data_IF_992931547430
#
_entry.id   IF_992931547430
#
_cell.length_a   1.000
_cell.length_b   1.000
_cell.length_c   1.000
_cell.angle_alpha   90.00
_cell.angle_beta   90.00
_cell.angle_gamma   90.00
#
_symmetry.space_group_name_H-M   'P 1'
#
loop_
_entity.id
_entity.type
_entity.pdbx_description
1 polymer ?
#
# COMPACT_ATOMS: atom_id res chain seq x y z
N UNK A 1 -7.16 -27.40 5.99
CA UNK A 1 -7.10 -26.22 4.99
C UNK A 1 -5.59 -25.39 5.64
N UNK A 2 -4.63 -25.44 4.80
CA UNK A 2 -3.06 -24.53 5.25
C UNK A 2 -4.38 -23.66 5.20
N UNK A 3 -3.26 -22.40 6.53
CA UNK A 3 -3.61 -21.16 6.39
C UNK A 3 -2.89 -19.85 4.85
N UNK A 4 -3.73 -19.66 4.52
CA UNK A 4 -2.65 -18.78 3.58
C UNK A 4 -2.17 -17.63 3.85
N UNK A 5 -1.28 -17.14 3.44
CA UNK A 5 -0.39 -16.05 3.38
C UNK A 5 -0.72 -14.85 3.23
N UNK A 6 -1.22 -13.49 2.97
CA UNK A 6 -0.44 -12.09 2.72
C UNK A 6 0.32 -11.20 3.23
N UNK A 7 1.20 -10.73 2.17
CA UNK A 7 1.82 -9.75 2.76
C UNK A 7 1.68 -8.50 2.45
N UNK A 8 1.36 -7.35 2.89
CA UNK A 8 0.97 -6.18 3.11
C UNK A 8 2.06 -4.80 3.13
N UNK A 9 1.99 -4.41 2.04
CA UNK A 9 3.27 -3.04 1.98
C UNK A 9 2.27 -1.32 2.38
N UNK A 10 2.73 -0.99 3.31
CA UNK A 10 1.92 0.35 3.65
C UNK A 10 0.77 -0.50 5.18
N UNK A 11 1.57 -1.44 5.50
CA UNK A 11 0.20 -1.90 6.65
C UNK A 11 0.17 -1.26 7.82
N UNK A 12 1.06 -0.09 8.13
CA UNK A 12 0.56 0.87 9.47
C UNK A 12 -0.27 2.19 8.65
N UNK A 13 -0.88 2.05 7.67
CA UNK A 13 -1.58 3.27 6.68
C UNK A 13 -2.96 2.92 7.38
N UNK A 14 -3.93 3.69 6.84
CA UNK A 14 -5.62 3.52 7.08
C UNK A 14 -5.83 1.97 6.27
N UNK A 15 -5.57 2.22 5.30
CA UNK A 15 -6.07 0.60 4.55
C UNK A 15 -5.54 -0.42 4.99
N UNK A 16 -4.05 -0.59 5.34
CA UNK A 16 -2.99 -1.81 5.45
C UNK A 16 -3.44 -2.38 6.83
N UNK A 17 -4.35 -1.07 7.58
CA UNK A 17 -4.21 -1.87 9.32
C UNK A 17 -6.15 -2.37 8.97
N UNK A 18 -6.87 -1.62 7.94
CA UNK A 18 -8.46 -2.37 7.85
C UNK A 18 -7.86 -3.63 7.26
N UNK A 19 -7.44 -3.56 6.07
CA UNK A 19 -7.09 -4.70 5.50
C UNK A 19 -5.99 -6.07 6.30
N UNK A 20 -5.38 -5.60 7.53
CA UNK A 20 -4.95 -6.60 8.40
C UNK A 20 -6.06 -7.22 9.05
N UNK A 21 -6.72 -6.46 9.76
CA UNK A 21 -7.73 -6.83 10.80
C UNK A 21 -8.65 -7.88 9.82
N UNK A 22 -9.15 -7.51 8.50
CA UNK A 22 -10.24 -8.51 7.44
C UNK A 22 -9.60 -9.53 6.95
N UNK A 23 -8.31 -9.87 6.95
CA UNK A 23 -7.64 -11.11 6.52
C UNK A 23 -7.18 -11.64 7.79
N UNK A 24 -7.06 -11.39 9.10
CA UNK A 24 -7.29 -12.04 10.46
C UNK A 24 -8.35 -12.72 10.42
N UNK A 25 -9.65 -12.21 10.41
CA UNK A 25 -10.52 -12.50 10.42
C UNK A 25 -11.54 -13.24 9.45
N UNK A 26 -10.23 -13.79 8.23
CA UNK A 26 -10.25 -15.16 7.65
C UNK A 26 -9.69 -15.91 7.07
N UNK A 27 -8.86 -15.98 8.47
CA UNK A 27 -7.71 -17.13 8.76
C UNK A 27 -6.42 -16.60 8.33
N UNK A 28 -5.88 -15.66 7.88
CA UNK A 28 -4.75 -15.60 6.99
C UNK A 28 -3.58 -15.38 8.21
N UNK A 29 -2.33 -15.95 7.48
CA UNK A 29 -1.03 -15.52 8.18
C UNK A 29 -1.04 -13.79 7.55
N UNK A 30 -0.59 -12.98 8.33
CA UNK A 30 -0.73 -11.42 7.76
C UNK A 30 1.07 -11.16 8.30
N UNK A 31 1.68 -10.79 7.09
CA UNK A 31 2.72 -10.24 7.17
C UNK A 31 2.82 -8.67 6.13
N UNK A 32 3.74 -7.66 7.50
CA UNK A 32 3.27 -6.64 7.16
C UNK A 32 4.93 -5.77 6.76
N UNK A 33 5.36 -5.18 5.89
CA UNK A 33 6.38 -4.46 5.72
C UNK A 33 6.30 -3.03 6.54
N UNK A 34 6.92 -2.71 7.44
CA UNK A 34 6.91 -1.47 8.43
C UNK A 34 8.71 -0.70 7.39
N UNK A 35 8.66 0.61 7.69
CA UNK A 35 9.76 1.35 7.41
C UNK A 35 10.28 1.64 8.80
N UNK A 36 11.81 0.89 9.15
CA UNK A 36 12.22 1.86 10.09
C UNK A 36 11.87 3.51 10.34
N UNK A 37 11.84 3.73 11.55
CA UNK A 37 11.75 5.12 11.62
C UNK A 37 12.11 5.07 13.56
N UNK A 38 12.47 6.51 13.92
CA UNK A 38 13.11 6.71 15.18
C UNK A 38 11.65 7.44 16.23
N UNK A 39 10.78 7.30 15.51
CA UNK A 39 9.25 7.49 16.16
C UNK A 39 8.46 6.13 15.95
N UNK A 40 7.54 5.62 16.79
CA UNK A 40 6.47 4.69 16.50
C UNK A 40 5.43 5.30 15.25
N UNK A 41 5.53 4.31 14.29
CA UNK A 41 4.50 4.76 13.29
C UNK A 41 3.28 3.64 13.48
N UNK A 42 3.20 2.51 14.22
CA UNK A 42 2.58 1.37 14.19
C UNK A 42 0.92 1.70 15.28
N UNK A 43 0.92 2.50 15.41
CA UNK A 43 -0.24 2.89 16.16
C UNK A 43 -2.24 2.22 16.06
N UNK A 44 -1.99 2.47 14.66
CA UNK A 44 -3.33 2.00 13.86
C UNK A 44 -3.41 -0.03 13.81
N UNK A 45 -2.26 -0.80 14.39
CA UNK A 45 -2.23 -1.94 14.28
C UNK A 45 -1.49 -2.45 15.51
N UNK A 46 -1.18 -1.79 16.42
CA UNK A 46 -0.55 -2.00 18.23
C UNK A 46 -1.43 -3.05 18.68
N UNK A 47 -2.86 -2.90 18.26
CA UNK A 47 -3.77 -3.96 18.81
C UNK A 47 -4.18 -5.33 18.06
N UNK A 48 -3.02 -5.41 17.32
CA UNK A 48 -3.06 -6.68 16.44
C UNK A 48 -1.61 -7.39 16.68
N UNK A 49 -1.05 -6.33 17.45
CA UNK A 49 0.28 -7.13 18.01
C UNK A 49 0.15 -8.33 18.90
N UNK A 50 0.59 -9.46 18.93
CA UNK A 50 0.95 -10.62 19.66
C UNK A 50 2.44 -10.82 20.11
N UNK A 51 2.98 -10.75 21.33
CA UNK A 51 4.14 -11.32 21.76
C UNK A 51 4.61 -12.46 20.43
N UNK A 52 6.19 -12.47 20.01
CA UNK A 52 6.97 -12.98 19.64
C UNK A 52 6.55 -14.54 19.58
N UNK A 53 6.58 -14.84 21.15
CA UNK A 53 6.55 -16.32 21.27
C UNK A 53 5.14 -16.83 21.58
N UNK A 54 3.89 -15.93 21.16
CA UNK A 54 2.16 -16.30 21.61
C UNK A 54 1.98 -17.24 20.29
N UNK A 55 2.14 -18.85 20.36
CA UNK A 55 1.78 -19.70 19.18
C UNK A 55 0.57 -19.09 18.68
N UNK A 56 -0.22 -18.43 18.70
CA UNK A 56 -1.37 -18.70 17.82
C UNK A 56 -1.13 -16.65 17.11
N UNK A 57 0.39 -15.88 17.32
CA UNK A 57 0.39 -14.96 16.75
C UNK A 57 0.21 -15.03 14.97
N UNK A 58 -0.59 -14.08 14.52
CA UNK A 58 -0.98 -14.36 12.85
C UNK A 58 -0.17 -12.86 12.24
N UNK A 59 0.19 -12.11 13.03
CA UNK A 59 0.36 -10.64 12.27
C UNK A 59 2.65 -10.70 12.87
N UNK A 60 2.79 -10.83 11.86
CA UNK A 60 4.61 -11.13 11.70
C UNK A 60 4.49 -9.35 10.87
N UNK A 61 5.64 -8.16 11.60
CA UNK A 61 6.28 -7.22 10.62
C UNK A 61 7.47 -7.41 10.53
N UNK A 62 7.86 -7.25 9.36
CA UNK A 62 9.45 -6.72 8.53
C UNK A 62 9.60 -4.97 8.08
N UNK A 63 10.90 -5.24 8.96
CA UNK A 63 11.58 -4.00 8.20
C UNK A 63 11.69 -4.05 7.06
N UNK A 64 11.57 -3.01 6.32
CA UNK A 64 11.60 -2.46 4.97
C UNK A 64 11.55 -1.31 3.98
N UNK A 65 11.58 -0.96 2.84
CA UNK A 65 11.55 0.08 2.02
C UNK A 65 11.07 -0.11 0.83
N UNK A 66 9.83 0.51 -0.04
CA UNK A 66 10.17 -0.17 -1.42
C UNK A 66 11.14 0.27 -1.97
N UNK A 67 11.92 1.37 -1.88
CA UNK A 67 13.23 1.83 -2.64
C UNK A 67 14.16 0.42 -2.06
N UNK A 68 14.37 -0.27 -1.57
CA UNK A 68 15.12 -1.48 -1.15
C UNK A 68 14.40 -2.46 -1.49
N UNK A 69 14.79 -2.73 -2.63
CA UNK A 69 14.31 -3.99 -3.93
C UNK A 69 15.09 -5.48 -3.15
N UNK A 70 16.41 -5.04 -3.16
CA UNK A 70 16.84 -6.17 -2.38
C UNK A 70 16.30 -7.50 -0.61
N UNK A 71 15.84 -6.13 -0.02
CA UNK A 71 15.08 -6.30 1.39
C UNK A 71 13.35 -7.02 1.19
N UNK A 72 13.13 -5.96 0.41
CA UNK A 72 11.38 -6.72 -0.31
C UNK A 72 11.71 -8.22 -0.87
N UNK A 73 12.96 -8.48 -1.50
CA UNK A 73 13.22 -9.70 -2.17
C UNK A 73 13.31 -10.80 -1.13
N UNK A 74 14.51 -10.69 -0.22
CA UNK A 74 14.60 -11.21 0.58
C UNK A 74 13.31 -11.99 1.65
N UNK A 75 12.49 -11.02 1.74
CA UNK A 75 11.56 -10.55 2.89
C UNK A 75 10.47 -11.90 1.70
N UNK A 76 10.07 -11.09 0.74
CA UNK A 76 9.20 -12.18 0.05
C UNK A 76 9.46 -13.56 -0.35
N UNK A 77 10.89 -14.03 -0.36
CA UNK A 77 10.96 -15.22 -0.13
C UNK A 77 11.15 -16.01 0.76
N UNK A 78 11.63 -15.41 1.77
CA UNK A 78 11.53 -15.97 3.33
C UNK A 78 9.81 -16.66 3.62
N UNK A 79 9.06 -15.30 3.36
CA UNK A 79 7.27 -15.15 3.61
C UNK A 79 6.78 -15.86 2.78
N UNK A 80 7.25 -16.52 1.80
CA UNK A 80 6.65 -17.05 0.43
C UNK A 80 4.91 -16.59 0.64
N UNK A 81 4.47 -15.24 0.18
CA UNK A 81 3.37 -15.34 0.38
C UNK A 81 1.86 -15.93 -1.43
N UNK A 82 0.79 -16.28 -0.45
CA UNK A 82 -0.37 -16.38 -1.39
C UNK A 82 -0.59 -15.25 -2.09
N UNK A 83 -0.48 -14.01 -1.60
CA UNK A 83 -1.20 -12.49 -2.06
C UNK A 83 -0.04 -11.49 -1.58
N UNK A 84 -0.04 -10.47 -2.29
CA UNK A 84 0.95 -9.21 -2.15
C UNK A 84 0.05 -8.40 -2.20
N UNK A 85 -0.07 -7.30 -1.48
CA UNK A 85 -0.70 -5.83 -1.24
C UNK A 85 -0.31 -4.64 -1.36
N UNK A 86 0.40 -4.29 -2.31
CA UNK A 86 1.14 -3.00 -2.19
C UNK A 86 0.31 -1.71 -1.87
N UNK A 87 0.04 -1.58 -0.72
CA UNK A 87 -0.70 -0.05 -0.55
C UNK A 87 0.41 0.64 0.38
N UNK A 88 1.87 0.28 0.56
CA UNK A 88 2.78 1.14 0.79
C UNK A 88 2.96 2.32 -0.56
N UNK A 89 2.80 4.01 -0.14
CA UNK A 89 3.26 4.82 -0.92
C UNK A 89 3.71 6.09 -0.72
N UNK A 90 4.34 6.88 -0.75
CA UNK A 90 4.48 8.54 -0.67
C UNK A 90 3.34 9.09 -1.03
N UNK A 91 2.26 8.92 -0.61
CA UNK A 91 0.36 9.50 -0.91
C UNK A 91 0.21 10.73 -0.75
N UNK A 92 1.32 11.26 0.11
CA UNK A 92 0.90 12.92 0.19
C UNK A 92 1.13 13.91 -1.23
N UNK A 93 -0.12 14.48 -1.75
CA UNK A 93 0.17 14.59 -3.29
C UNK A 93 0.90 16.34 -3.33
N UNK A 94 0.56 16.91 -2.28
CA UNK A 94 1.70 18.19 -1.68
C UNK A 94 3.03 18.03 -1.77
N UNK A 95 3.59 16.35 -1.45
CA UNK A 95 5.12 16.71 -0.93
C UNK A 95 5.41 15.71 -1.85
N UNK A 96 4.80 15.33 -3.07
CA UNK A 96 5.50 15.14 -4.20
C UNK A 96 5.97 15.76 -4.88
N UNK A 97 5.31 17.43 -5.05
CA UNK A 97 6.05 18.27 -5.93
C UNK A 97 7.33 18.68 -5.05
N UNK A 98 7.44 18.96 -3.73
CA UNK A 98 8.37 18.84 -2.45
C UNK A 98 9.84 18.14 -2.85
N UNK A 99 9.09 16.89 -3.00
CA UNK A 99 10.55 15.71 -3.35
C UNK A 99 9.97 15.16 -4.54
N UNK A 100 9.83 15.03 -5.80
CA UNK A 100 9.37 14.59 -6.50
C UNK A 100 10.22 12.89 -7.22
N UNK A 101 11.90 12.95 -7.40
CA UNK A 101 12.63 12.23 -7.34
C UNK A 101 12.60 10.81 -6.44
N UNK A 102 11.72 10.98 -5.13
CA UNK A 102 11.76 10.02 -3.69
C UNK A 102 10.20 9.09 -4.14
N UNK A 103 9.50 10.40 -4.16
CA UNK A 103 8.15 10.03 -4.63
C UNK A 103 8.05 8.94 -6.02
N UNK A 104 8.74 9.34 -7.09
CA UNK A 104 9.28 8.09 -8.05
C UNK A 104 9.74 7.33 -8.00
N UNK A 105 10.89 7.02 -7.00
CA UNK A 105 12.00 6.24 -6.25
C UNK A 105 10.68 5.19 -5.94
N UNK A 106 9.89 5.71 -4.59
CA UNK A 106 9.24 4.73 -4.05
C UNK A 106 7.88 4.30 -4.84
N UNK A 107 7.19 4.96 -5.30
CA UNK A 107 5.96 4.91 -5.84
C UNK A 107 5.97 3.93 -7.21
N UNK A 108 6.51 4.49 -8.34
CA UNK A 108 6.75 3.87 -9.72
C UNK A 108 7.66 2.51 -9.50
N UNK A 109 9.38 2.61 -9.33
CA UNK A 109 10.28 2.03 -9.07
C UNK A 109 10.44 1.32 -8.14
N UNK A 110 9.91 1.63 -6.63
CA UNK A 110 9.13 0.59 -5.88
C UNK A 110 7.95 -0.70 -6.43
N UNK A 111 7.50 0.12 -7.46
CA UNK A 111 6.58 -0.66 -7.75
C UNK A 111 6.89 -2.06 -8.49
N UNK A 112 8.23 -1.89 -9.30
CA UNK A 112 8.27 -2.67 -10.55
C UNK A 112 9.29 -3.61 -10.08
N UNK A 113 10.01 -2.80 -8.86
CA UNK A 113 10.93 -3.58 -8.07
C UNK A 113 10.42 -4.87 -7.44
N UNK A 114 9.16 -4.41 -6.49
CA UNK A 114 8.27 -5.48 -5.91
C UNK A 114 7.79 -6.24 -7.06
N UNK A 115 7.09 -5.95 -8.22
CA UNK A 115 6.61 -7.00 -9.08
C UNK A 115 7.73 -7.78 -10.07
N UNK A 116 8.97 -7.61 -10.47
CA UNK A 116 10.05 -8.68 -10.72
C UNK A 116 10.56 -9.48 -9.48
N UNK A 117 10.22 -8.59 -8.53
CA UNK A 117 10.41 -10.11 -7.21
C UNK A 117 9.55 -10.91 -6.90
N UNK A 118 8.21 -10.90 -6.99
CA UNK A 118 7.61 -11.20 -7.52
C UNK A 118 7.80 -12.87 -8.47
N UNK A 119 7.61 -12.24 -9.87
CA UNK A 119 7.98 -12.86 -10.92
C UNK A 119 8.59 -14.00 -10.62
N UNK A 120 9.98 -13.68 -10.14
CA UNK A 120 11.22 -14.46 -9.85
C UNK A 120 10.69 -15.64 -8.80
N UNK A 121 10.09 -15.38 -7.98
CA UNK A 121 9.57 -15.91 -6.45
C UNK A 121 8.53 -17.23 -6.94
N UNK A 122 8.04 -16.98 -8.11
CA UNK A 122 6.67 -17.47 -8.58
C UNK A 122 7.41 -18.84 -9.43
N UNK A 123 8.86 -18.02 -10.32
CA UNK A 123 9.19 -19.05 -11.27
C UNK A 123 9.77 -20.16 -10.50
N UNK A 124 10.39 -19.48 -9.22
CA UNK A 124 11.69 -20.26 -8.50
C UNK A 124 10.77 -21.71 -7.65
N UNK A 125 9.33 -21.05 -6.83
CA UNK A 125 8.45 -21.94 -6.61
C UNK A 125 7.78 -22.49 -7.26
N UNK A 126 7.46 -22.84 -8.26
CA UNK A 126 6.30 -22.97 -9.24
C UNK A 126 4.61 -22.84 -9.01
N UNK A 127 4.85 -21.62 -7.88
CA UNK A 127 3.28 -21.40 -7.75
C UNK A 127 2.84 -20.05 -8.07
N UNK A 128 1.46 -19.73 -8.23
CA UNK A 128 1.29 -17.99 -8.65
C UNK A 128 1.61 -17.35 -7.07
N UNK A 129 1.48 -16.21 -7.12
CA UNK A 129 1.34 -15.14 -6.06
C UNK A 129 0.26 -13.67 -6.91
N UNK A 130 -0.68 -13.31 -6.19
CA UNK A 130 -1.66 -12.86 -6.37
C UNK A 130 -1.02 -11.47 -6.18
N UNK A 131 -0.96 -10.68 -6.81
CA UNK A 131 -0.77 -9.32 -6.83
C UNK A 131 -2.14 -8.09 -6.32
N UNK A 132 -1.67 -7.27 -5.94
CA UNK A 132 -2.91 -6.40 -5.94
C UNK A 132 -1.99 -4.70 -5.63
N UNK A 133 -2.30 -3.60 -6.61
CA UNK A 133 -1.57 -2.45 -6.72
C UNK A 133 -2.64 -1.60 -6.26
N UNK A 134 -2.31 -0.59 -5.03
CA UNK A 134 -2.97 0.34 -4.56
C UNK A 134 -2.98 1.44 -5.75
N UNK A 135 -3.42 1.73 -6.62
CA UNK A 135 -3.65 3.03 -7.65
C UNK A 135 -4.38 4.00 -7.18
N UNK A 136 -4.81 4.94 -7.79
CA UNK A 136 -5.56 6.17 -7.08
C UNK A 136 -6.49 6.98 -8.64
N UNK A 137 -7.47 7.83 -7.98
CA UNK A 137 -8.13 8.33 -8.64
C UNK A 137 -7.26 9.66 -9.40
N UNK A 138 -5.92 10.28 -8.52
CA UNK A 138 -5.14 11.57 -8.95
C UNK A 138 -4.38 10.80 -10.07
N UNK A 139 -4.47 9.70 -10.80
CA UNK A 139 -4.11 9.29 -12.41
C UNK A 139 -4.79 9.87 -13.34
N UNK A 140 -6.35 10.54 -12.80
CA UNK A 140 -7.09 11.28 -13.78
C UNK A 140 -7.21 12.89 -13.90
N UNK A 141 -6.58 12.89 -12.90
CA UNK A 141 -5.99 14.27 -12.57
C UNK A 141 -6.89 15.65 -13.77
N UNK A 142 -6.57 15.78 -14.50
CA UNK A 142 -7.46 17.08 -15.17
C UNK A 142 -8.43 16.03 -15.92
N UNK A 143 -9.40 15.82 -15.41
CA UNK A 143 -10.68 14.82 -15.62
C UNK A 143 -11.02 15.31 -17.02
N UNK A 144 -11.15 14.49 -18.14
CA UNK A 144 -11.69 14.40 -19.73
C UNK A 144 -13.09 13.86 -19.57
N UNK A 145 -13.79 13.27 -18.69
CA UNK A 145 -15.02 12.44 -18.67
C UNK A 145 -15.65 12.56 -17.32
N UNK A 146 -16.38 12.43 -16.93
CA UNK A 146 -17.42 12.63 -15.81
C UNK A 146 -18.75 11.89 -15.88
N UNK A 147 -19.33 10.93 -15.52
CA UNK A 147 -18.01 10.38 -14.24
C UNK A 147 -17.26 9.15 -14.81
N UNK A 148 -15.77 9.13 -14.07
CA UNK A 148 -14.83 8.70 -14.60
C UNK A 148 -15.30 6.67 -14.76
N UNK A 149 -14.28 6.40 -15.17
CA UNK A 149 -14.43 4.63 -15.68
C UNK A 149 -12.92 4.44 -15.71
N UNK A 150 -13.01 2.94 -15.84
CA UNK A 150 -11.65 2.39 -16.31
C UNK A 150 -11.39 2.80 -18.00
N UNK A 151 -11.95 3.17 -18.74
CA UNK A 151 -11.88 3.45 -19.93
C UNK A 151 -11.30 5.13 -19.99
N UNK A 152 -11.68 5.90 -18.90
CA UNK A 152 -11.65 7.42 -19.13
C UNK A 152 -10.07 7.50 -18.84
N UNK A 153 -9.58 7.90 -19.76
CA UNK A 153 -7.93 8.57 -20.01
C UNK A 153 -7.60 9.45 -18.97
N UNK A 154 -6.11 9.06 -18.39
CA UNK A 154 -5.35 9.34 -17.13
C UNK A 154 -4.98 10.66 -18.10
N UNK A 155 -4.80 11.57 -17.16
CA UNK A 155 -4.11 12.98 -17.29
C UNK A 155 -3.66 13.21 -16.00
N UNK A 156 -2.67 13.05 -15.80
CA UNK A 156 -1.93 13.09 -14.27
C UNK A 156 -1.50 14.58 -14.08
N UNK A 157 -1.80 15.31 -12.71
CA UNK A 157 -1.08 16.56 -12.36
C UNK A 157 -0.16 16.43 -11.56
N UNK A 158 0.23 15.44 -11.10
CA UNK A 158 1.47 15.62 -9.77
C UNK A 158 2.25 14.75 -10.16
N UNK A 159 3.58 14.54 -9.33
CA UNK A 159 4.71 13.67 -9.37
C UNK A 159 4.10 12.37 -9.21
N UNK A 160 2.61 12.47 -8.05
CA UNK A 160 2.32 11.13 -7.53
C UNK A 160 1.59 10.78 -8.68
N UNK A 161 0.79 11.46 -9.15
CA UNK A 161 -0.27 11.13 -9.81
C UNK A 161 0.27 10.34 -11.27
N UNK A 162 1.71 11.17 -11.75
CA UNK A 162 2.57 10.44 -12.88
C UNK A 162 3.44 9.05 -12.18
N UNK A 163 3.72 9.09 -11.07
CA UNK A 163 4.12 7.40 -10.70
C UNK A 163 3.19 6.76 -10.37
N UNK A 164 1.89 6.89 -9.76
CA UNK A 164 0.61 6.03 -10.07
C UNK A 164 0.44 5.33 -11.01
N UNK A 165 0.25 6.37 -12.60
CA UNK A 165 0.07 5.93 -14.09
C UNK A 165 0.97 5.34 -14.23
N UNK A 166 2.48 4.94 -14.24
CA UNK A 166 3.28 4.34 -14.48
C UNK A 166 3.06 2.70 -13.55
N UNK A 167 2.75 2.52 -12.54
CA UNK A 167 2.66 1.36 -11.77
C UNK A 167 1.38 1.20 -11.92
N UNK A 168 0.44 1.79 -12.51
CA UNK A 168 -1.18 0.84 -13.43
C UNK A 168 -0.50 0.18 -14.17
N UNK A 169 0.41 1.09 -15.47
CA UNK A 169 0.49 0.22 -16.34
C UNK A 169 1.77 -0.81 -16.43
N UNK A 170 2.79 -0.90 -15.33
CA UNK A 170 3.51 -1.87 -15.27
C UNK A 170 2.63 -2.97 -14.37
N UNK A 171 1.52 -2.86 -14.03
CA UNK A 171 0.57 -4.03 -13.25
C UNK A 171 -0.26 -4.31 -14.07
N UNK A 172 -0.67 -3.89 -15.16
CA UNK A 172 -1.16 -4.02 -16.25
C UNK A 172 -0.21 -5.17 -17.57
N UNK A 173 1.09 -4.69 -17.67
CA UNK A 173 2.08 -5.49 -18.19
C UNK A 173 2.05 -6.48 -17.75
N UNK A 174 2.61 -6.61 -16.46
CA UNK A 174 3.00 -7.85 -15.78
C UNK A 174 1.90 -8.78 -15.75
N UNK A 175 0.75 -8.46 -16.07
CA UNK A 175 -0.85 -9.36 -16.26
C UNK A 175 -0.47 -9.68 -17.82
N UNK A 176 -0.55 -9.11 -18.44
CA UNK A 176 -0.76 -9.36 -20.14
C UNK A 176 0.83 -10.37 -20.21
N UNK A 177 1.82 -9.08 -20.05
CA UNK A 177 2.87 -9.89 -20.71
C UNK A 177 3.43 -11.21 -20.00
N UNK A 178 3.42 -11.43 -18.88
CA UNK A 178 4.00 -12.33 -17.90
C UNK A 178 2.79 -13.42 -16.99
N UNK A 179 1.64 -13.55 -17.43
CA UNK A 179 0.29 -14.14 -17.13
C UNK A 179 0.51 -13.75 -16.28
N UNK A 180 0.75 -13.08 -15.36
CA UNK A 180 0.73 -13.20 -13.57
C UNK A 180 -0.82 -12.31 -12.77
N UNK A 181 -0.83 -12.76 -12.08
CA UNK A 181 -2.20 -12.72 -11.54
C UNK A 181 -1.92 -10.99 -10.83
N UNK A 182 -1.97 -9.96 -11.52
CA UNK A 182 -1.93 -9.17 -11.36
C UNK A 182 -2.84 -8.06 -11.34
N UNK A 183 -3.83 -6.95 -10.11
CA UNK A 183 -4.67 -6.33 -10.31
C UNK A 183 -4.38 -4.96 -10.21
N UNK A 184 -5.36 -4.11 -10.40
CA UNK A 184 -5.13 -2.58 -9.92
C UNK A 184 -6.49 -2.33 -9.39
N UNK A 185 -6.67 -1.60 -8.20
CA UNK A 185 -7.76 -1.12 -7.54
C UNK A 185 -7.66 0.52 -7.27
N UNK A 186 -8.34 1.56 -8.06
CA UNK A 186 -8.39 2.99 -8.77
C UNK A 186 -9.24 3.45 -7.30
N UNK A 187 -8.29 3.57 -6.44
CA UNK A 187 -9.05 4.81 -5.44
C UNK A 187 -9.02 5.37 -5.38
N UNK A 188 -10.91 5.67 -4.93
CA UNK A 188 -10.73 7.68 -4.44
C UNK A 188 -10.63 8.27 -3.49
N UNK A 189 -10.85 9.27 -2.70
CA UNK A 189 -10.98 9.72 -1.61
C UNK A 189 -11.79 8.69 -0.67
N UNK A 190 -11.07 8.61 0.21
CA UNK A 190 -12.07 7.19 1.35
C UNK A 190 -11.35 8.17 3.02
N UNK A 191 -12.79 8.19 3.57
CA UNK A 191 -12.41 8.72 4.80
C UNK A 191 -12.32 7.36 6.20
N UNK A 192 -11.81 7.40 7.23
CA UNK A 192 -11.94 7.02 8.42
C UNK A 192 -11.63 7.79 9.53
N UNK A 193 -11.86 6.78 10.96
CA UNK A 193 -11.61 7.48 12.06
C UNK A 193 -9.76 7.06 12.13
N UNK A 194 -9.14 6.67 11.39
CA UNK A 194 -7.61 6.12 10.85
C UNK A 194 -6.70 6.78 9.73
N UNK A 195 -7.38 7.67 9.05
CA UNK A 195 -7.01 8.59 8.28
C UNK A 195 -5.90 9.42 8.54
N UNK A 196 -4.90 9.53 7.90
CA UNK A 196 -3.42 10.22 8.53
C UNK A 196 -3.72 11.95 8.58
N UNK A 197 -3.65 12.57 9.68
CA UNK A 197 -3.91 13.89 10.60
C UNK A 197 -3.94 14.70 9.97
N UNK A 198 -2.52 14.71 9.13
CA UNK A 198 -2.10 15.90 7.70
C UNK A 198 -2.96 15.80 6.67
N UNK A 199 -4.28 15.09 6.33
CA UNK A 199 -4.97 15.17 5.36
C UNK A 199 -6.08 15.80 5.50
N UNK A 200 -6.35 16.78 4.60
CA UNK A 200 -7.46 17.86 4.80
C UNK A 200 -9.00 17.61 5.57
N UNK A 201 -9.62 16.27 5.54
CA UNK A 201 -10.77 15.89 6.36
C UNK A 201 -10.33 15.65 7.68
N UNK A 202 -9.50 15.12 7.80
CA UNK A 202 -9.26 14.89 9.36
C UNK A 202 -8.55 16.01 10.25
N UNK A 203 -7.91 16.97 9.28
CA UNK A 203 -7.11 18.27 9.62
C UNK A 203 -8.40 19.00 10.49
N UNK A 204 -9.81 19.18 9.64
CA UNK A 204 -10.77 19.58 9.46
C UNK A 204 -11.89 18.83 10.86
N UNK A 205 -12.02 18.25 10.78
CA UNK A 205 -12.44 17.40 12.40
C UNK A 205 -11.87 17.12 13.71
N UNK A 206 -10.13 17.13 13.36
CA UNK A 206 -10.17 17.61 14.41
C UNK A 206 -9.86 19.24 14.65
N UNK A 207 -9.66 20.17 13.85
CA UNK A 207 -9.96 21.55 14.20
C UNK A 207 -11.29 21.80 14.89
N UNK A 208 -12.28 21.00 14.39
CA UNK A 208 -13.81 21.27 14.72
C UNK A 208 -14.18 20.42 16.32
N UNK A 209 -13.56 19.37 16.45
CA UNK A 209 -13.49 18.53 17.85
C UNK A 209 -12.49 19.54 18.70
N UNK A 210 -11.85 20.25 18.76
CA UNK A 210 -10.49 21.39 19.63
C UNK A 210 -11.32 22.63 19.38
N UNK A 211 -12.42 23.61 18.94
CA UNK A 211 -13.03 24.17 18.67
C UNK A 211 -13.95 23.90 19.75
N UNK A 212 -14.78 22.92 19.70
CA UNK A 212 -16.09 22.46 20.26
C UNK A 212 -15.56 22.06 21.96
N UNK A 213 -14.19 22.05 22.39
CA UNK A 213 -13.91 21.72 23.60
C UNK A 213 -12.83 22.74 23.92
N UNK A 214 -13.12 23.84 23.69
CA UNK A 214 -11.92 25.09 23.81
C UNK A 214 -11.05 25.26 23.79
N UNK A 215 -10.27 23.76 23.21
CA UNK A 215 -8.99 24.19 22.61
C UNK A 215 -8.25 24.98 21.89
N UNK A 216 -8.87 25.37 20.76
CA UNK A 216 -8.44 26.00 19.66
C UNK A 216 -9.40 27.21 19.51
N UNK A 217 -9.35 28.66 18.96
CA UNK A 217 -10.29 29.17 18.29
C UNK A 217 -10.58 29.52 16.60
#
# INVERSE_FOLDING_TARGET
MLSKTALITGITGQDGSYLAEFLLSKGYQVHGIIRRSSSFNTQRIEHLYRDIHDPERRVHLHYGDLIDGTGLRETLTRVKPNEVYNLGAQSHVRVSFDQPVYTVQCDALGTIGLLEAIRDIQNTYGRPIKFYQASSSEMYGKVRQTPQNEETPFHPRSPYGCAKVFSYWQTVNYREGYGMHASNGILFNHESPRRGETFVTRKITRAAGRIKEGLQS
#
